data_IF_398701207863
#
_entry.id   IF_398701207863
#
_cell.length_a   1.000
_cell.length_b   1.000
_cell.length_c   1.000
_cell.angle_alpha   90.00
_cell.angle_beta   90.00
_cell.angle_gamma   90.00
#
_symmetry.space_group_name_H-M   'P 1'
#
loop_
_entity.id
_entity.type
_entity.pdbx_description
1 polymer ?
#
# COMPACT_ATOMS: atom_id res chain seq x y z
N UNK A 1 -2.87 14.09 -13.59
CA UNK A 1 -1.55 15.33 -14.31
C UNK A 1 -0.86 15.80 -13.41
N UNK A 2 0.21 15.47 -12.96
CA UNK A 2 1.22 16.13 -11.28
C UNK A 2 1.31 17.57 -11.34
N UNK A 3 1.14 18.02 -12.42
CA UNK A 3 1.33 19.29 -12.58
C UNK A 3 -0.06 20.05 -11.93
N UNK A 4 -0.77 19.86 -11.94
CA UNK A 4 -2.10 19.97 -11.88
C UNK A 4 -2.54 20.00 -10.00
N UNK A 5 -1.43 19.29 -9.37
CA UNK A 5 -1.87 18.65 -8.66
C UNK A 5 -1.69 20.01 -6.91
N UNK A 6 -0.61 20.35 -7.39
CA UNK A 6 -0.84 21.70 -6.54
C UNK A 6 -1.95 22.75 -6.22
N UNK A 7 -2.75 22.71 -7.66
CA UNK A 7 -3.91 23.64 -7.38
C UNK A 7 -4.80 22.88 -7.05
N UNK A 8 -4.60 21.72 -6.71
CA UNK A 8 -6.02 20.69 -5.99
C UNK A 8 -5.64 21.10 -4.71
N UNK A 9 -4.71 21.94 -3.97
CA UNK A 9 -4.29 22.14 -1.96
C UNK A 9 -4.46 23.33 -2.49
N UNK A 10 -4.92 24.31 -3.06
CA UNK A 10 -5.04 25.77 -2.46
C UNK A 10 -4.50 26.42 -1.24
N UNK A 11 -5.63 25.97 0.04
CA UNK A 11 -5.45 26.08 0.89
C UNK A 11 -4.53 25.46 1.90
N UNK A 12 -3.94 24.32 1.64
CA UNK A 12 -3.24 23.53 2.15
C UNK A 12 -1.77 23.86 2.73
N UNK A 13 -1.24 25.01 1.85
CA UNK A 13 0.07 25.64 2.40
C UNK A 13 -0.49 26.12 3.43
N UNK A 14 -1.61 26.87 3.90
CA UNK A 14 -1.57 27.59 5.17
C UNK A 14 -2.03 26.96 6.22
N UNK A 15 -2.96 25.53 5.40
CA UNK A 15 -3.45 24.99 6.98
C UNK A 15 -2.15 24.53 7.61
N UNK A 16 -1.40 23.37 6.90
CA UNK A 16 -0.63 23.32 7.13
C UNK A 16 1.12 23.94 7.88
N UNK A 17 0.47 25.19 7.75
CA UNK A 17 1.82 25.84 9.20
C UNK A 17 1.49 25.66 9.94
N UNK A 18 0.26 25.29 10.57
CA UNK A 18 -0.47 25.55 12.02
C UNK A 18 0.80 23.55 12.57
N UNK A 19 0.45 22.98 11.85
CA UNK A 19 0.92 21.46 11.94
C UNK A 19 2.45 21.30 11.69
N UNK A 20 3.30 22.54 11.14
CA UNK A 20 4.74 22.32 10.69
C UNK A 20 5.09 22.66 12.13
N UNK A 21 4.35 24.45 12.23
CA UNK A 21 4.86 24.85 13.92
C UNK A 21 4.78 23.70 14.96
N UNK A 22 3.83 22.82 14.84
CA UNK A 22 3.54 22.02 16.53
C UNK A 22 4.76 20.84 16.43
N UNK A 23 5.24 20.21 14.76
CA UNK A 23 6.12 19.54 14.78
C UNK A 23 7.34 20.45 14.87
N UNK A 24 7.91 21.05 14.66
CA UNK A 24 9.06 22.33 15.03
C UNK A 24 9.32 21.94 16.13
N UNK A 25 8.21 22.40 17.06
CA UNK A 25 8.09 22.48 18.99
C UNK A 25 8.53 21.02 19.49
N UNK A 26 8.08 19.84 18.66
CA UNK A 26 8.60 18.23 19.22
C UNK A 26 10.10 18.31 18.72
N UNK A 27 10.44 18.57 17.72
CA UNK A 27 11.79 18.87 17.25
C UNK A 27 13.07 19.37 18.22
N UNK A 28 12.89 21.01 18.02
CA UNK A 28 13.07 21.70 18.64
C UNK A 28 13.78 21.60 19.75
N UNK A 29 13.29 20.38 20.97
CA UNK A 29 13.70 20.04 22.17
C UNK A 29 14.40 18.98 21.83
N UNK A 30 14.57 18.19 20.88
CA UNK A 30 15.40 16.90 20.67
C UNK A 30 15.89 16.45 19.66
N UNK A 31 16.92 17.21 19.22
CA UNK A 31 17.93 16.97 18.11
C UNK A 31 18.71 15.66 17.71
N UNK A 32 18.45 15.00 18.83
CA UNK A 32 18.83 13.14 18.64
C UNK A 32 17.59 12.50 17.62
N UNK A 33 16.01 13.27 17.77
CA UNK A 33 15.41 12.15 16.99
C UNK A 33 15.64 12.20 15.67
N UNK A 34 15.92 13.68 15.33
CA UNK A 34 16.31 13.86 13.90
C UNK A 34 17.56 12.61 13.80
N UNK A 35 18.43 13.01 14.05
CA UNK A 35 20.06 11.71 14.15
C UNK A 35 19.29 10.90 14.00
N UNK A 36 18.35 10.37 14.76
CA UNK A 36 17.91 8.65 14.95
C UNK A 36 16.96 8.82 13.68
N UNK A 37 16.03 9.35 12.87
CA UNK A 37 15.36 9.25 12.03
C UNK A 37 16.10 8.91 10.96
N UNK A 38 17.56 9.96 10.72
CA UNK A 38 18.41 9.62 9.60
C UNK A 38 18.94 9.01 9.75
N UNK A 39 19.64 8.28 10.22
CA UNK A 39 20.65 7.29 10.66
C UNK A 39 20.00 5.70 10.86
N UNK A 40 19.00 5.42 11.43
CA UNK A 40 18.26 4.07 11.88
C UNK A 40 17.88 3.57 10.49
N UNK A 41 17.86 2.48 10.03
CA UNK A 41 16.68 1.22 9.75
C UNK A 41 15.34 1.48 10.29
N UNK A 42 15.34 0.98 11.34
CA UNK A 42 14.61 0.96 12.21
C UNK A 42 14.33 1.78 13.41
N UNK A 43 13.97 3.28 13.02
CA UNK A 43 14.07 4.77 13.95
C UNK A 43 12.92 4.17 15.27
N UNK A 44 11.86 3.63 14.89
CA UNK A 44 11.01 2.79 15.85
C UNK A 44 11.22 2.04 16.87
N UNK A 45 12.53 1.60 16.65
CA UNK A 45 13.22 0.62 17.98
C UNK A 45 13.99 1.59 19.20
N UNK A 46 13.99 3.23 18.85
CA UNK A 46 13.89 4.10 19.65
C UNK A 46 12.93 4.48 20.61
N UNK A 47 13.11 4.21 21.86
CA UNK A 47 11.76 4.41 22.82
C UNK A 47 11.61 6.25 22.29
N UNK A 48 12.56 7.08 22.63
CA UNK A 48 12.35 8.61 22.58
C UNK A 48 11.97 9.07 20.65
N UNK A 49 12.53 8.66 19.91
CA UNK A 49 11.75 8.51 18.71
C UNK A 49 10.63 7.92 18.36
N UNK A 50 9.71 6.92 19.16
CA UNK A 50 8.52 6.88 19.35
C UNK A 50 7.81 7.53 20.18
N UNK A 51 8.35 8.06 21.33
CA UNK A 51 7.76 9.37 22.17
C UNK A 51 7.46 10.59 21.00
N UNK A 52 7.96 10.88 20.23
CA UNK A 52 7.90 11.54 19.67
C UNK A 52 7.11 11.50 18.32
N UNK A 53 6.93 10.58 17.63
CA UNK A 53 5.76 10.27 16.88
C UNK A 53 4.54 10.20 17.75
N UNK A 54 4.35 9.87 18.97
CA UNK A 54 3.06 9.28 19.03
C UNK A 54 2.95 11.25 19.75
N UNK A 55 3.81 12.11 20.18
CA UNK A 55 3.55 13.62 20.04
C UNK A 55 2.69 13.96 19.07
N UNK A 56 3.73 13.85 17.46
CA UNK A 56 3.53 13.91 16.27
C UNK A 56 1.65 13.69 16.05
N UNK A 57 1.43 12.28 16.17
CA UNK A 57 -0.10 12.02 15.94
C UNK A 57 -1.32 12.64 16.84
N UNK A 58 -0.77 13.25 18.20
CA UNK A 58 -1.46 13.88 19.00
C UNK A 58 -1.63 14.95 18.59
N UNK A 59 -0.44 15.64 18.06
CA UNK A 59 -0.45 16.92 17.36
C UNK A 59 -1.18 17.14 15.86
N UNK A 60 -1.56 16.01 14.89
CA UNK A 60 -2.49 16.27 14.02
C UNK A 60 -3.71 15.83 14.63
N UNK A 61 -4.49 15.28 15.63
CA UNK A 61 -5.77 15.58 16.30
C UNK A 61 -5.85 16.78 17.06
N UNK A 62 -5.48 17.48 17.64
CA UNK A 62 -5.23 18.67 17.92
C UNK A 62 -5.26 19.52 16.92
N UNK A 63 -4.53 20.04 15.79
CA UNK A 63 -4.79 20.64 14.82
C UNK A 63 -5.94 20.57 13.69
N UNK A 64 -6.25 19.29 13.61
CA UNK A 64 -7.45 18.94 12.36
C UNK A 64 -8.70 18.70 13.48
N UNK A 65 -8.43 18.62 14.76
CA UNK A 65 -9.79 18.56 15.46
C UNK A 65 -10.33 17.01 15.68
N UNK A 66 -9.44 16.22 15.63
CA UNK A 66 -9.75 14.74 16.06
C UNK A 66 -10.30 14.33 17.35
N UNK A 67 -10.40 12.81 17.47
CA UNK A 67 -9.78 12.58 18.92
C UNK A 67 -9.43 11.36 18.63
N UNK A 68 -9.33 10.51 19.96
CA UNK A 68 -8.21 9.28 20.26
C UNK A 68 -8.87 8.36 19.81
N UNK A 69 -10.13 7.93 19.21
CA UNK A 69 -10.21 6.95 18.76
C UNK A 69 -9.88 7.10 16.87
N UNK A 70 -9.28 7.82 16.72
CA UNK A 70 -8.30 8.29 15.42
C UNK A 70 -7.51 7.88 15.34
N UNK A 71 -6.64 7.41 16.24
CA UNK A 71 -5.42 6.86 16.38
C UNK A 71 -5.60 5.29 16.38
N UNK A 72 -6.89 4.53 16.45
CA UNK A 72 -7.04 3.14 16.66
C UNK A 72 -6.33 2.74 14.92
N UNK A 73 -5.58 1.53 15.12
CA UNK A 73 -5.85 0.73 13.84
C UNK A 73 -7.14 0.64 13.41
N UNK A 74 -6.84 1.13 11.62
CA UNK A 74 -8.43 1.12 11.13
C UNK A 74 -8.55 -0.50 10.58
N UNK A 75 -7.90 -1.30 10.20
CA UNK A 75 -7.71 -2.41 9.58
C UNK A 75 -6.63 -3.86 10.35
N UNK A 76 -6.90 -4.51 10.31
CA UNK A 76 -6.20 -5.67 11.47
C UNK A 76 -4.29 -6.44 10.53
N UNK A 77 -4.81 -6.07 9.15
CA UNK A 77 -3.86 -6.16 8.40
C UNK A 77 -3.31 -5.03 7.81
N UNK A 78 -3.36 -4.18 8.54
CA UNK A 78 -2.79 -2.51 7.82
C UNK A 78 -1.77 -1.87 9.06
N UNK A 79 -0.66 -1.16 9.23
CA UNK A 79 -0.11 -0.77 10.11
C UNK A 79 -0.36 0.69 10.18
N UNK A 80 -0.92 1.27 9.01
CA UNK A 80 -1.49 2.27 8.77
C UNK A 80 -2.17 3.23 9.34
N UNK A 81 -2.91 3.81 10.22
CA UNK A 81 -3.89 4.56 10.76
C UNK A 81 -4.78 5.06 9.74
N UNK A 82 -5.72 4.77 9.07
CA UNK A 82 -6.43 5.06 8.32
C UNK A 82 -7.38 5.89 8.18
N UNK A 83 -7.83 6.64 9.74
CA UNK A 83 -8.64 7.70 10.29
C UNK A 83 -8.12 8.85 10.40
N UNK A 84 -6.81 8.77 10.87
CA UNK A 84 -5.75 9.85 11.27
C UNK A 84 -5.45 10.39 9.87
N UNK A 85 -5.43 9.12 8.82
CA UNK A 85 -4.93 9.82 7.52
C UNK A 85 -6.28 10.77 6.45
N UNK A 86 -7.44 10.32 7.10
CA UNK A 86 -8.77 11.10 6.65
C UNK A 86 -8.71 11.71 7.15
N UNK A 87 -8.31 12.02 8.67
CA UNK A 87 -8.38 13.30 9.13
C UNK A 87 -7.11 14.48 8.70
N UNK A 88 -6.25 14.33 8.24
CA UNK A 88 -5.26 14.89 7.46
C UNK A 88 -5.93 15.43 6.09
N UNK A 89 -6.54 14.72 5.53
CA UNK A 89 -7.01 14.78 4.31
C UNK A 89 -8.31 15.76 4.20
N UNK A 90 -9.10 15.49 5.33
CA UNK A 90 -10.34 16.08 5.54
C UNK A 90 -9.81 17.95 6.12
N UNK A 91 -8.99 17.56 6.57
CA UNK A 91 -8.43 19.03 7.14
C UNK A 91 -7.57 20.02 6.40
N UNK A 92 -6.77 19.02 5.38
CA UNK A 92 -5.96 19.63 3.97
C UNK A 92 -6.58 20.63 3.18
N UNK A 93 -8.00 19.25 3.04
CA UNK A 93 -8.92 19.83 1.73
C UNK A 93 -8.47 19.28 0.75
N UNK A 94 -7.39 18.55 0.69
CA UNK A 94 -7.61 17.01 -0.14
C UNK A 94 -8.58 16.49 -0.58
N UNK A 95 -8.49 16.42 -1.96
CA UNK A 95 -9.83 15.96 -2.70
C UNK A 95 -9.61 14.44 -2.86
N UNK A 96 -8.58 13.77 -3.00
CA UNK A 96 -8.64 12.40 -2.57
C UNK A 96 -9.11 12.29 -1.83
N UNK A 97 -10.11 11.69 -1.15
CA UNK A 97 -10.89 11.19 -0.02
C UNK A 97 -10.72 9.38 -0.07
N UNK A 98 -10.80 8.76 -0.97
CA UNK A 98 -10.26 7.09 -0.91
C UNK A 98 -9.37 6.36 -0.86
N UNK A 99 -8.28 6.63 -0.71
CA UNK A 99 -7.16 6.66 -0.21
C UNK A 99 -6.95 6.22 1.42
N UNK A 100 -7.40 6.82 2.24
CA UNK A 100 -7.65 6.82 3.63
C UNK A 100 -8.76 5.59 3.71
N UNK A 101 -9.86 5.49 2.91
CA UNK A 101 -11.12 4.88 3.21
C UNK A 101 -10.48 3.39 2.76
N UNK A 102 -9.46 3.02 2.03
CA UNK A 102 -8.99 1.97 1.61
C UNK A 102 -8.28 1.43 2.94
N UNK A 103 -7.80 2.36 3.87
CA UNK A 103 -7.38 1.74 4.95
C UNK A 103 -8.03 1.37 5.84
N UNK A 104 -9.17 1.35 5.82
CA UNK A 104 -10.37 0.99 6.13
C UNK A 104 -11.67 -0.07 6.45
N UNK A 105 -12.18 0.44 4.88
CA UNK A 105 -12.66 -0.46 4.07
C UNK A 105 -12.58 -1.61 3.53
N UNK A 106 -11.07 -1.39 3.02
CA UNK A 106 -10.42 -2.22 2.18
C UNK A 106 -9.88 -1.72 0.81
N UNK A 107 -9.41 -1.64 0.04
CA UNK A 107 -9.01 -1.21 -1.38
C UNK A 107 -9.67 -2.13 -2.23
N UNK A 108 -10.32 -1.32 -3.65
CA UNK A 108 -10.60 -2.61 -4.75
C UNK A 108 -9.76 -2.73 -5.48
N UNK A 109 -9.63 -3.22 -5.96
CA UNK A 109 -8.82 -4.26 -7.38
C UNK A 109 -9.22 -3.78 -8.38
N UNK A 110 -10.47 -3.98 -8.87
CA UNK A 110 -11.22 -3.77 -9.76
C UNK A 110 -12.21 -4.79 -10.42
N UNK A 111 -11.89 -5.44 -9.98
CA UNK A 111 -12.86 -7.03 -10.23
C UNK A 111 -14.16 -6.57 -9.94
N UNK A 112 -14.47 -6.48 -8.65
CA UNK A 112 -16.17 -6.79 -8.19
C UNK A 112 -16.65 -5.30 -7.76
N UNK A 113 -15.48 -4.49 -7.06
CA UNK A 113 -15.41 -3.48 -6.50
C UNK A 113 -15.06 -2.68 -7.48
N UNK A 114 -16.03 -1.51 -7.82
CA UNK A 114 -15.22 -0.19 -8.97
C UNK A 114 -14.16 0.35 -7.89
N UNK A 115 -13.50 0.66 -8.75
CA UNK A 115 -12.30 1.74 -8.45
C UNK A 115 -12.83 3.17 -8.71
N UNK A 116 -13.31 4.56 -7.67
CA UNK A 116 -13.90 5.33 -8.05
C UNK A 116 -12.94 6.03 -9.01
N UNK A 117 -13.98 6.33 -9.86
CA UNK A 117 -12.76 7.92 -10.72
C UNK A 117 -13.01 9.06 -10.49
N UNK A 118 -11.66 10.35 -9.68
CA UNK A 118 -11.92 11.02 -9.22
C UNK A 118 -12.05 12.08 -10.31
N UNK A 119 -10.95 11.71 -11.42
CA UNK A 119 -10.48 13.02 -12.44
C UNK A 119 -8.99 13.47 -12.43
N UNK A 120 -8.22 13.03 -11.02
CA UNK A 120 -7.30 13.26 -11.05
C UNK A 120 -6.37 12.96 -12.26
N UNK A 121 -6.56 11.97 -12.52
CA UNK A 121 -5.24 11.49 -13.77
C UNK A 121 -6.36 11.11 -14.79
N UNK A 122 -5.78 11.25 -16.25
CA UNK A 122 -6.22 10.92 -17.76
C UNK A 122 -7.19 9.75 -17.43
N UNK A 123 -8.16 10.03 -17.88
CA UNK A 123 -9.50 8.83 -18.19
C UNK A 123 -8.70 8.44 -19.74
N UNK A 124 -8.58 7.24 -19.96
CA UNK A 124 -8.38 6.65 -21.40
C UNK A 124 -10.04 6.92 -22.26
N UNK A 125 -10.57 7.15 -23.53
CA UNK A 125 -11.52 7.17 -24.25
C UNK A 125 -11.82 5.89 -24.19
N UNK A 126 -11.52 4.66 -23.96
CA UNK A 126 -11.91 3.69 -24.01
C UNK A 126 -11.72 2.46 -22.34
N UNK A 127 -11.25 3.01 -21.69
CA UNK A 127 -10.55 2.39 -20.09
C UNK A 127 -9.66 1.35 -20.24
N UNK A 128 -9.29 0.56 -19.46
CA UNK A 128 -8.74 -1.00 -18.90
C UNK A 128 -10.71 -2.06 -19.24
N UNK A 129 -11.37 -1.59 -20.15
CA UNK A 129 -12.66 -2.93 -20.14
C UNK A 129 -12.12 -4.63 -19.80
N UNK A 130 -13.13 -4.96 -18.83
CA UNK A 130 -13.03 -6.61 -19.26
C UNK A 130 -12.84 -6.90 -20.58
N UNK A 131 -11.78 -8.08 -21.02
CA UNK A 131 -12.04 -9.11 -21.83
C UNK A 131 -13.08 -9.95 -21.98
N UNK A 132 -13.86 -9.31 -22.72
CA UNK A 132 -15.17 -10.90 -22.49
C UNK A 132 -14.78 -12.04 -23.27
N UNK A 133 -13.78 -11.86 -24.21
CA UNK A 133 -13.73 -13.45 -24.70
C UNK A 133 -12.72 -14.07 -23.54
N UNK A 134 -12.21 -13.91 -22.77
CA UNK A 134 -11.39 -14.56 -21.57
C UNK A 134 -12.22 -14.92 -20.45
N UNK A 135 -12.60 -16.20 -19.55
CA UNK A 135 -13.09 -16.26 -18.27
C UNK A 135 -12.12 -16.92 -17.09
N UNK A 136 -12.79 -16.28 -15.88
CA UNK A 136 -11.90 -17.09 -14.61
C UNK A 136 -12.21 -18.34 -14.27
N UNK A 137 -11.52 -18.93 -14.03
CA UNK A 137 -11.88 -20.25 -13.43
C UNK A 137 -11.80 -20.37 -11.93
N UNK A 138 -13.19 -20.57 -11.54
CA UNK A 138 -14.03 -20.54 -10.32
C UNK A 138 -13.86 -21.94 -9.62
N UNK A 139 -13.08 -22.20 -8.73
CA UNK A 139 -13.41 -23.44 -8.05
C UNK A 139 -14.42 -23.23 -6.80
N UNK A 140 -14.90 -24.19 -6.01
CA UNK A 140 -15.17 -24.33 -4.50
C UNK A 140 -14.38 -24.84 -3.33
N UNK A 141 -14.82 -25.18 -2.41
CA UNK A 141 -14.98 -25.71 -1.30
C UNK A 141 -14.27 -27.22 -1.89
N UNK A 142 -15.18 -28.18 -2.67
CA UNK A 142 -15.19 -29.74 -2.50
C UNK A 142 -14.92 -29.94 -4.22
N UNK A 143 -13.68 -28.64 -4.84
CA UNK A 143 -13.09 -29.09 -5.87
C UNK A 143 -11.87 -30.11 -5.96
N UNK A 144 -12.08 -30.87 -6.54
CA UNK A 144 -10.55 -31.45 -6.76
C UNK A 144 -9.48 -31.14 -7.09
N UNK A 145 -8.43 -30.40 -6.28
CA UNK A 145 -7.29 -29.82 -6.54
C UNK A 145 -6.06 -30.64 -7.38
N UNK A 146 -5.95 -32.20 -7.49
CA UNK A 146 -5.24 -33.55 -7.67
C UNK A 146 -4.55 -32.73 -8.67
N UNK A 147 -5.22 -32.63 -10.06
CA UNK A 147 -4.13 -31.80 -11.37
C UNK A 147 -3.77 -30.84 -11.22
N UNK A 148 -3.63 -30.12 -9.77
CA UNK A 148 -3.24 -28.29 -9.51
C UNK A 148 -1.96 -29.03 -9.59
N UNK A 149 -0.43 -28.36 -9.95
CA UNK A 149 0.89 -27.84 -9.66
C UNK A 149 1.11 -26.14 -9.70
N UNK A 150 1.83 -25.52 -9.01
CA UNK A 150 2.65 -24.72 -9.46
C UNK A 150 3.68 -25.02 -10.46
N UNK A 151 4.60 -23.89 -10.30
CA UNK A 151 5.68 -23.63 -11.57
C UNK A 151 6.53 -24.84 -10.48
N UNK A 152 8.00 -25.37 -11.71
CA UNK A 152 8.65 -25.92 -11.03
C UNK A 152 9.84 -25.32 -10.29
N UNK A 153 9.77 -24.11 -10.21
CA UNK A 153 10.15 -23.05 -9.21
C UNK A 153 10.31 -23.17 -7.71
N UNK A 154 8.80 -23.21 -7.73
CA UNK A 154 8.19 -23.67 -6.44
C UNK A 154 8.02 -24.95 -5.38
N UNK A 155 7.80 -26.00 -6.74
CA UNK A 155 7.38 -27.15 -6.14
C UNK A 155 8.94 -27.89 -6.16
N UNK A 156 9.90 -27.29 -6.58
CA UNK A 156 11.48 -27.66 -6.28
C UNK A 156 11.77 -27.63 -4.78
N UNK A 157 11.38 -26.33 -4.63
CA UNK A 157 11.71 -25.54 -3.75
C UNK A 157 10.42 -25.05 -2.21
N UNK A 158 9.68 -26.16 -1.84
CA UNK A 158 8.52 -26.10 -1.23
C UNK A 158 8.78 -25.32 0.68
N UNK A 159 10.34 -25.87 1.52
CA UNK A 159 10.16 -25.24 2.51
C UNK A 159 10.88 -23.61 2.38
N UNK A 160 11.17 -23.32 1.01
CA UNK A 160 11.72 -21.79 0.92
C UNK A 160 10.23 -21.20 0.68
N UNK A 161 9.87 -21.93 -0.28
CA UNK A 161 8.03 -20.70 -0.40
C UNK A 161 7.39 -21.04 0.64
N UNK A 162 7.25 -21.86 1.58
CA UNK A 162 6.61 -22.18 3.05
C UNK A 162 6.68 -20.79 3.86
N UNK A 163 8.62 -20.51 4.13
CA UNK A 163 9.28 -19.85 4.57
C UNK A 163 9.26 -18.16 4.54
N UNK A 164 8.81 -18.19 2.98
CA UNK A 164 8.90 -16.94 2.70
C UNK A 164 7.05 -16.77 3.20
N UNK A 165 6.05 -17.53 2.90
CA UNK A 165 4.58 -17.20 2.91
C UNK A 165 4.36 -17.14 4.59
N UNK A 166 4.94 -18.06 5.22
CA UNK A 166 5.08 -17.33 6.97
C UNK A 166 5.62 -16.35 7.60
N UNK A 167 6.56 -15.56 7.01
CA UNK A 167 7.18 -14.07 7.19
C UNK A 167 6.14 -13.01 6.48
N UNK A 168 5.40 -13.54 5.73
CA UNK A 168 4.36 -12.75 5.26
C UNK A 168 3.03 -12.73 5.50
N UNK A 169 2.79 -13.92 6.44
CA UNK A 169 1.39 -14.14 7.40
C UNK A 169 2.24 -13.13 8.68
N UNK A 170 3.29 -13.52 9.06
CA UNK A 170 3.66 -12.99 10.67
C UNK A 170 3.87 -11.74 10.44
N UNK A 171 4.03 -10.95 9.08
CA UNK A 171 3.49 -9.43 9.11
C UNK A 171 2.01 -8.67 8.62
N UNK A 172 0.93 -10.14 9.10
CA UNK A 172 -0.41 -9.84 8.71
C UNK A 172 -0.67 -9.84 7.06
N UNK A 173 -0.10 -10.03 6.56
CA UNK A 173 -0.43 -9.74 4.53
C UNK A 173 -0.94 -11.42 3.78
N UNK A 174 -0.94 -12.60 4.56
CA UNK A 174 -1.77 -13.31 4.12
C UNK A 174 -2.08 -14.14 5.52
N UNK A 175 -2.88 -15.16 5.09
CA UNK A 175 -3.65 -15.99 6.21
C UNK A 175 -3.83 -17.57 5.51
N UNK A 176 -3.29 -18.24 6.63
CA UNK A 176 -3.35 -19.90 6.06
C UNK A 176 -4.21 -20.66 6.07
N UNK A 177 -4.89 -21.16 5.66
CA UNK A 177 -6.17 -21.96 5.85
C UNK A 177 -5.98 -23.62 5.26
N UNK A 178 -6.19 -24.68 5.82
CA UNK A 178 -6.17 -26.13 6.09
C UNK A 178 -6.42 -26.98 4.64
N UNK A 179 -7.76 -26.29 4.09
CA UNK A 179 -8.63 -27.09 3.51
C UNK A 179 -9.15 -25.55 2.78
N UNK A 180 -9.51 -25.76 1.20
CA UNK A 180 -10.81 -24.96 0.85
C UNK A 180 -11.52 -24.30 1.07
N UNK A 181 -12.44 -25.62 1.75
CA UNK A 181 -13.60 -25.41 2.49
C UNK A 181 -13.73 -24.48 3.60
N UNK A 182 -12.49 -23.96 4.53
CA UNK A 182 -12.43 -22.97 5.07
C UNK A 182 -11.57 -21.73 4.49
N UNK A 183 -11.03 -21.78 3.33
CA UNK A 183 -10.91 -20.56 2.81
C UNK A 183 -11.86 -19.69 2.09
N UNK A 184 -13.20 -20.65 1.63
CA UNK A 184 -14.40 -20.30 0.91
C UNK A 184 -15.03 -20.00 1.86
N UNK A 185 -15.55 -20.45 3.39
CA UNK A 185 -15.69 -19.44 4.24
C UNK A 185 -15.67 -18.33 4.70
N UNK A 186 -13.79 -18.10 4.60
CA UNK A 186 -13.35 -17.04 5.27
C UNK A 186 -13.70 -15.54 4.18
N UNK A 187 -14.28 -16.09 2.80
CA UNK A 187 -14.24 -15.12 1.82
C UNK A 187 -16.08 -15.52 1.76
N UNK A 188 -16.71 -15.71 2.76
CA UNK A 188 -18.44 -15.87 2.90
C UNK A 188 -18.90 -16.59 1.89
N UNK A 189 -18.33 -17.51 1.38
CA UNK A 189 -19.06 -18.64 0.50
C UNK A 189 -18.40 -18.27 -1.14
N UNK A 190 -18.20 -17.06 -1.28
CA UNK A 190 -17.47 -17.25 -2.57
C UNK A 190 -16.68 -18.12 -3.50
N UNK A 191 -17.03 -18.65 -4.97
CA UNK A 191 -16.40 -19.36 -5.73
C UNK A 191 -14.78 -18.98 -5.37
N UNK A 192 -13.78 -19.55 -5.40
CA UNK A 192 -12.30 -19.13 -5.44
C UNK A 192 -11.77 -18.82 -7.02
N UNK A 193 -10.99 -18.17 -7.23
CA UNK A 193 -9.94 -18.67 -8.43
C UNK A 193 -8.38 -18.43 -7.71
N UNK A 194 -7.96 -19.66 -8.11
CA UNK A 194 -6.23 -19.76 -7.57
C UNK A 194 -5.49 -19.08 -8.77
N UNK A 195 -4.72 -18.49 -7.82
CA UNK A 195 -3.33 -18.01 -8.51
C UNK A 195 -1.67 -18.58 -8.35
N UNK A 196 -1.75 -18.81 -9.15
CA UNK A 196 -0.26 -20.09 -9.53
C UNK A 196 0.63 -18.94 -9.39
N UNK A 197 1.64 -19.60 -8.60
CA UNK A 197 2.86 -18.84 -7.82
C UNK A 197 4.27 -19.43 -8.01
N UNK A 198 5.13 -18.24 -8.26
CA UNK A 198 6.99 -18.89 -9.02
C UNK A 198 7.68 -18.02 -7.83
N UNK A 199 8.58 -18.50 -7.75
CA UNK A 199 10.10 -18.48 -6.86
C UNK A 199 11.06 -17.58 -7.90
N UNK A 200 11.54 -16.48 -7.67
CA UNK A 200 12.72 -15.69 -8.07
C UNK A 200 14.21 -15.72 -7.47
N UNK A 201 15.16 -16.13 -7.65
CA UNK A 201 16.33 -15.73 -6.83
C UNK A 201 16.72 -14.10 -6.43
N UNK A 202 16.85 -14.08 -5.39
CA UNK A 202 17.22 -12.69 -5.28
C UNK A 202 18.80 -12.41 -5.60
N UNK A 203 19.29 -11.90 -6.38
CA UNK A 203 20.79 -11.74 -7.10
C UNK A 203 21.34 -10.91 -5.59
N UNK A 204 22.45 -11.39 -5.53
CA UNK A 204 23.95 -10.78 -4.55
C UNK A 204 23.58 -11.60 -3.17
N UNK A 205 22.45 -12.23 -2.78
CA UNK A 205 21.92 -12.65 -1.24
C UNK A 205 22.62 -14.21 -0.88
N UNK A 206 23.18 -14.16 0.05
CA UNK A 206 24.07 -15.00 0.89
C UNK A 206 23.21 -15.17 2.31
N UNK A 207 22.47 -15.62 3.00
CA UNK A 207 21.86 -16.93 2.27
C UNK A 207 21.21 -16.52 1.35
N UNK A 208 20.99 -17.11 0.15
CA UNK A 208 20.02 -17.08 -0.71
C UNK A 208 18.85 -16.48 -0.75
N UNK A 209 18.18 -15.21 -0.83
CA UNK A 209 16.53 -15.18 -0.97
C UNK A 209 15.95 -15.66 -2.14
N UNK A 210 14.52 -15.47 -1.70
CA UNK A 210 13.61 -15.22 -2.81
C UNK A 210 12.80 -14.11 -3.01
N UNK A 211 12.21 -14.07 -4.33
CA UNK A 211 11.00 -13.43 -4.29
C UNK A 211 9.60 -14.11 -4.76
N UNK A 212 8.31 -13.88 -4.45
CA UNK A 212 7.31 -14.66 -4.54
C UNK A 212 6.22 -13.77 -5.59
N UNK A 213 6.24 -14.67 -6.78
CA UNK A 213 5.49 -13.75 -8.01
C UNK A 213 4.26 -14.26 -7.95
N UNK A 214 2.93 -13.68 -7.56
CA UNK A 214 1.82 -14.16 -8.07
C UNK A 214 1.25 -13.89 -9.47
N UNK A 215 1.13 -14.72 -10.32
CA UNK A 215 1.13 -14.80 -12.09
C UNK A 215 -0.63 -14.83 -11.60
N UNK A 216 -0.95 -13.63 -12.08
CA UNK A 216 -2.30 -13.02 -12.41
C UNK A 216 -3.00 -12.85 -13.96
N UNK A 217 -1.56 -13.17 -14.54
CA UNK A 217 -2.17 -13.62 -15.81
C UNK A 217 -2.49 -14.32 -16.39
N UNK A 218 -2.00 -16.05 -15.79
CA UNK A 218 -2.24 -17.05 -16.40
C UNK A 218 -3.64 -17.39 -16.01
N UNK A 219 -3.88 -16.82 -14.46
CA UNK A 219 -5.74 -16.80 -14.18
C UNK A 219 -6.77 -15.80 -14.81
N UNK A 220 -6.07 -15.25 -15.85
CA UNK A 220 -6.60 -14.46 -16.66
C UNK A 220 -7.43 -12.73 -15.30
N UNK A 221 -6.73 -12.82 -14.38
CA UNK A 221 -7.28 -12.05 -13.38
C UNK A 221 -7.09 -10.43 -13.93
N UNK A 222 -5.54 -10.17 -14.52
CA UNK A 222 -5.43 -8.63 -15.08
C UNK A 222 -6.32 -8.43 -16.35
N UNK A 223 -6.91 -9.80 -16.99
CA UNK A 223 -7.77 -9.10 -18.11
C UNK A 223 -9.50 -8.57 -17.68
N UNK A 224 -9.76 -9.19 -16.43
CA UNK A 224 -11.11 -8.84 -15.86
C UNK A 224 -11.06 -7.43 -15.19
N UNK A 225 -9.70 -6.71 -14.53
CA UNK A 225 -9.40 -5.60 -13.59
C UNK A 225 -10.18 -4.45 -14.81
N UNK A 226 -10.96 -3.86 -14.28
CA UNK A 226 -11.59 -2.34 -14.62
C UNK A 226 -10.75 -1.50 -14.02
N UNK A 227 -10.12 -0.45 -14.95
CA UNK A 227 -8.98 0.79 -14.79
C UNK A 227 -9.33 2.13 -14.94
N UNK A 228 -10.26 2.90 -15.01
CA UNK A 228 -10.79 3.95 -15.55
C UNK A 228 -10.03 4.74 -15.80
N UNK A 229 -9.43 5.32 -14.98
CA UNK A 229 -8.10 6.13 -14.47
C UNK A 229 -6.32 5.80 -14.89
N UNK A 230 -5.55 6.24 -15.54
CA UNK A 230 -4.19 6.09 -15.69
C UNK A 230 -3.49 6.49 -15.01
N UNK A 231 -2.70 5.80 -14.07
CA UNK A 231 -1.86 6.74 -13.32
C UNK A 231 -0.71 7.13 -13.89
N UNK A 232 -0.28 8.53 -13.73
CA UNK A 232 0.50 8.75 -14.71
C UNK A 232 1.64 9.57 -13.63
N UNK A 233 2.62 8.68 -13.21
CA UNK A 233 4.06 9.31 -12.17
C UNK A 233 4.88 10.28 -12.77
N UNK A 234 5.06 11.05 -11.44
CA UNK A 234 6.08 12.04 -12.66
C UNK A 234 7.50 11.68 -12.97
N UNK A 235 7.97 12.22 -13.94
CA UNK A 235 9.80 11.78 -14.43
C UNK A 235 10.34 12.25 -13.97
N UNK A 236 11.75 11.67 -13.80
CA UNK A 236 12.65 12.00 -13.34
C UNK A 236 13.01 13.20 -13.33
N UNK A 237 13.11 13.76 -14.68
CA UNK A 237 13.37 14.73 -14.79
C UNK A 237 12.65 16.43 -13.97
N UNK A 238 11.25 15.82 -13.76
CA UNK A 238 10.38 17.24 -13.02
C UNK A 238 10.70 16.81 -11.70
N UNK A 239 11.60 16.22 -11.01
CA UNK A 239 12.01 16.22 -9.89
C UNK A 239 13.51 17.18 -9.82
N UNK A 240 14.13 16.70 -10.90
CA UNK A 240 15.52 17.45 -10.75
C UNK A 240 15.21 18.81 -11.32
N UNK A 241 13.88 19.27 -12.22
CA UNK A 241 13.76 20.56 -12.77
C UNK A 241 13.66 21.59 -10.76
N UNK A 242 12.22 20.89 -10.16
CA UNK A 242 12.07 21.21 -8.62
C UNK A 242 13.15 21.46 -7.76
N UNK A 243 14.35 20.68 -7.84
CA UNK A 243 15.21 20.83 -7.36
C UNK A 243 16.29 22.19 -7.46
N UNK A 244 16.54 22.30 -9.14
CA UNK A 244 16.66 23.65 -9.53
C UNK A 244 15.95 24.42 -8.95
N UNK A 245 15.15 24.50 -9.58
CA UNK A 245 14.05 25.73 -8.99
C UNK A 245 13.90 26.24 -7.42
N UNK A 246 14.21 24.91 -6.84
CA UNK A 246 14.60 25.71 -5.34
C UNK A 246 15.32 25.73 -4.75
N UNK A 247 16.78 25.63 -5.35
CA UNK A 247 18.21 25.86 -5.41
C UNK A 247 17.96 27.63 -5.72
N UNK A 248 17.57 27.68 -7.07
CA UNK A 248 17.51 29.25 -7.65
C UNK A 248 16.46 30.11 -6.74
N UNK A 249 16.08 29.68 -6.16
CA UNK A 249 14.84 30.20 -4.90
C UNK A 249 15.48 30.60 -3.58
N UNK A 250 16.05 29.57 -3.33
CA UNK A 250 17.28 29.49 -1.74
C UNK A 250 18.33 30.94 -1.58
N UNK A 251 18.31 31.24 -2.45
CA UNK A 251 19.21 32.91 -2.43
C UNK A 251 20.47 32.30 -1.72
N UNK A 252 21.10 31.14 -2.10
CA UNK A 252 22.45 30.99 -1.52
C UNK A 252 22.21 30.08 0.10
N UNK A 253 20.95 29.57 0.32
CA UNK A 253 20.85 28.77 1.18
C UNK A 253 21.00 27.25 0.59
N UNK A 254 21.19 26.34 2.02
CA UNK A 254 21.34 25.09 1.60
C UNK A 254 20.24 24.36 0.80
N UNK A 255 19.74 23.70 -0.08
CA UNK A 255 19.04 22.86 -0.15
C UNK A 255 19.10 21.59 0.01
N UNK A 256 18.58 20.95 1.13
CA UNK A 256 18.86 19.27 1.91
C UNK A 256 17.78 19.12 1.25
N UNK A 257 17.90 17.44 1.12
CA UNK A 257 16.71 16.13 0.52
C UNK A 257 17.01 15.00 1.19
N UNK A 258 15.55 14.39 1.67
CA UNK A 258 15.50 13.76 2.41
C UNK A 258 14.86 12.29 1.94
N UNK A 259 15.37 11.10 1.47
CA UNK A 259 14.82 9.80 0.59
C UNK A 259 14.33 9.21 1.73
N UNK A 260 12.83 8.43 1.53
CA UNK A 260 12.20 8.07 2.23
C UNK A 260 11.91 6.94 1.46
N UNK A 261 11.71 5.44 1.85
CA UNK A 261 11.36 4.31 1.13
C UNK A 261 10.75 3.63 2.24
N UNK A 262 9.33 3.28 1.70
CA UNK A 262 8.39 2.50 2.49
C UNK A 262 8.43 1.08 2.23
N UNK A 263 8.87 0.05 2.91
CA UNK A 263 9.27 -1.22 3.02
C UNK A 263 7.37 -1.93 2.63
N UNK A 264 7.27 -3.11 1.78
CA UNK A 264 6.06 -3.14 1.30
C UNK A 264 5.12 -2.51 1.34
N UNK A 265 4.93 -1.22 0.68
CA UNK A 265 4.16 -0.44 0.25
C UNK A 265 2.84 -0.72 -0.05
N UNK A 266 2.81 -1.54 -0.72
CA UNK A 266 1.46 -2.10 -1.84
C UNK A 266 1.15 -3.29 -0.62
N UNK A 267 1.75 -3.60 -0.03
CA UNK A 267 0.98 -4.94 1.20
C UNK A 267 0.15 -3.93 2.08
N UNK A 268 0.49 -3.17 2.73
CA UNK A 268 0.20 -2.27 3.95
C UNK A 268 -1.48 -1.84 3.56
N UNK A 269 -1.91 -1.59 1.70
CA UNK A 269 -3.16 -1.56 1.80
C UNK A 269 -4.08 -2.66 1.70
N UNK A 270 -4.73 -2.92 2.88
CA UNK A 270 -5.43 -4.22 2.99
C UNK A 270 -6.90 -4.55 1.87
N UNK A 271 -7.04 -5.35 0.97
CA UNK A 271 -7.60 -5.79 -0.09
C UNK A 271 -9.39 -5.49 0.43
N UNK A 272 -10.44 -5.11 -0.32
CA UNK A 272 -11.79 -5.35 -0.52
C UNK A 272 -11.92 -6.59 -0.32
N UNK A 273 -13.01 -7.01 0.63
CA UNK A 273 -12.82 -8.14 1.43
C UNK A 273 -14.03 -9.56 0.01
N UNK A 274 -14.72 -8.32 -0.34
CA UNK A 274 -15.43 -8.93 -1.54
C UNK A 274 -14.41 -9.35 -2.68
N UNK A 275 -13.18 -9.29 -2.98
CA UNK A 275 -12.41 -9.58 -3.82
C UNK A 275 -10.91 -10.38 -3.51
N UNK A 276 -11.37 -11.18 -1.69
CA UNK A 276 -10.48 -12.42 -1.73
C UNK A 276 -10.40 -12.97 -1.81
N UNK A 277 -11.46 -13.63 -2.68
CA UNK A 277 -11.51 -15.10 -3.41
C UNK A 277 -10.97 -14.70 -4.70
N UNK A 278 -10.27 -13.75 -5.35
CA UNK A 278 -9.55 -13.82 -6.50
C UNK A 278 -8.44 -13.66 -5.34
N UNK A 279 -7.72 -13.89 -4.86
CA UNK A 279 -6.49 -13.84 -4.25
C UNK A 279 -5.88 -15.05 -3.53
N UNK A 280 -6.44 -16.08 -4.40
CA UNK A 280 -6.05 -17.48 -3.31
C UNK A 280 -5.01 -17.80 -3.95
N UNK A 281 -3.97 -18.68 -2.93
CA UNK A 281 -2.76 -19.56 -3.47
C UNK A 281 -2.94 -21.01 -2.64
N UNK A 282 -2.54 -22.07 -3.72
CA UNK A 282 -2.70 -23.43 -3.07
C UNK A 282 -0.96 -23.38 -3.55
N UNK A 283 -0.48 -23.91 -1.81
CA UNK A 283 0.95 -24.11 -1.76
C UNK A 283 0.61 -25.35 -0.98
N UNK A 284 1.28 -26.56 -1.36
CA UNK A 284 1.19 -28.15 -1.09
C UNK A 284 0.00 -28.62 -1.05
#
# INVERSE_FOLDING_TARGET
>A
NPHLSTRYLPHGIIKFKKLRESFERILEGRPQVVDAILSAEDPLADSVVRCAVEEGRMAILRVAGGCSSDLLPTHECSPVRGRLLQLLVSYSGDWDSDVPRWYTDGCPVGLEVPIPVKGVFPTEASGLEPDSECSLSFIDGSSDLSGYSNYESVEDNPDAVISLLREEESKGFCTFYESLSDVQKAVDGDPLVLTKVAIVPKAGTVPKKYRLICDARRNNLNRHVVVREHLVLPRVIDAVTDVCHLMSASHGDHVDAMVIDFESAFRTLPLDRRELHYHVVKVK
#
